data_IF_411220451065
#
_entry.id   IF_411220451065
#
_cell.length_a   1.000
_cell.length_b   1.000
_cell.length_c   1.000
_cell.angle_alpha   90.00
_cell.angle_beta   90.00
_cell.angle_gamma   90.00
#
_symmetry.space_group_name_H-M   'P 1'
#
loop_
_entity.id
_entity.type
_entity.pdbx_description
1 polymer ?
#
# COMPACT_ATOMS: atom_id res chain seq x y z
N UNK A 1 -83.65 -32.35 -0.30
CA UNK A 1 -83.10 -31.14 -0.32
C UNK A 1 -82.16 -30.61 0.49
N UNK A 2 -81.38 -31.51 1.43
CA UNK A 2 -81.07 -30.53 2.77
C UNK A 2 -79.54 -31.36 3.03
N UNK A 3 -79.09 -32.05 2.44
CA UNK A 3 -77.68 -32.54 2.16
C UNK A 3 -76.56 -32.03 1.65
N UNK A 4 -76.89 -31.08 0.13
CA UNK A 4 -75.85 -30.58 -0.75
C UNK A 4 -75.37 -29.53 -0.19
N UNK A 5 -76.38 -28.65 0.32
CA UNK A 5 -75.75 -27.65 1.37
C UNK A 5 -74.44 -27.34 2.54
N UNK A 6 -74.27 -28.68 3.03
CA UNK A 6 -73.41 -28.63 3.80
C UNK A 6 -71.93 -28.85 3.42
N UNK A 7 -71.79 -29.66 2.04
CA UNK A 7 -70.45 -29.78 1.24
C UNK A 7 -69.97 -28.84 0.74
N UNK A 8 -70.33 -28.22 0.60
CA UNK A 8 -70.26 -26.72 0.27
C UNK A 8 -69.79 -25.68 1.05
N UNK A 9 -70.43 -25.77 2.53
CA UNK A 9 -69.81 -24.87 3.03
C UNK A 9 -68.72 -25.50 4.20
N UNK A 10 -68.84 -26.49 3.98
CA UNK A 10 -67.11 -26.91 4.21
C UNK A 10 -65.92 -26.89 3.38
N UNK A 11 -65.73 -27.23 2.23
CA UNK A 11 -65.12 -26.94 1.23
C UNK A 11 -64.40 -25.18 1.07
N UNK A 12 -65.33 -24.47 1.18
CA UNK A 12 -64.91 -23.09 0.71
C UNK A 12 -64.12 -22.53 2.42
N UNK A 13 -64.48 -23.24 3.61
CA UNK A 13 -64.11 -22.94 5.02
C UNK A 13 -62.43 -23.59 4.95
N UNK A 14 -62.55 -24.30 4.38
CA UNK A 14 -60.92 -25.32 4.25
C UNK A 14 -60.02 -24.45 3.10
N UNK A 15 -60.66 -23.94 2.44
CA UNK A 15 -59.90 -23.13 1.29
C UNK A 15 -59.70 -21.64 2.00
N UNK A 16 -60.43 -20.93 2.78
CA UNK A 16 -59.92 -19.85 3.60
C UNK A 16 -58.94 -20.26 4.62
N UNK A 17 -59.32 -20.61 5.25
CA UNK A 17 -58.20 -21.15 5.81
C UNK A 17 -56.83 -21.55 5.72
N UNK A 18 -56.48 -22.23 4.87
CA UNK A 18 -55.31 -22.93 3.99
C UNK A 18 -55.04 -21.34 3.23
N UNK A 19 -55.66 -20.55 2.82
CA UNK A 19 -54.70 -19.26 2.30
C UNK A 19 -54.79 -18.71 3.47
N UNK A 20 -55.10 -18.34 4.16
CA UNK A 20 -54.84 -17.56 5.51
C UNK A 20 -53.78 -18.04 5.93
N UNK A 21 -53.29 -19.46 6.30
CA UNK A 21 -52.26 -20.15 6.90
C UNK A 21 -50.99 -19.73 5.91
N UNK A 22 -51.31 -20.12 4.48
CA UNK A 22 -50.16 -19.88 3.57
C UNK A 22 -49.53 -18.10 3.28
N UNK A 23 -50.78 -17.26 4.10
CA UNK A 23 -50.35 -15.75 4.31
C UNK A 23 -49.23 -15.78 4.83
N UNK A 24 -49.57 -15.91 6.74
CA UNK A 24 -49.31 -16.09 7.62
C UNK A 24 -47.70 -16.50 7.77
N UNK A 25 -47.81 -18.06 6.53
CA UNK A 25 -46.40 -18.26 6.88
C UNK A 25 -45.27 -17.40 6.01
N UNK A 26 -45.44 -17.51 4.69
CA UNK A 26 -44.93 -16.14 4.04
C UNK A 26 -45.15 -14.71 4.50
N UNK A 27 -45.92 -14.17 5.39
CA UNK A 27 -45.39 -13.34 6.28
C UNK A 27 -44.50 -13.13 7.29
N UNK A 28 -44.71 -14.35 8.08
CA UNK A 28 -43.12 -14.92 9.01
C UNK A 28 -41.98 -14.58 8.34
N UNK A 29 -41.91 -15.38 7.50
CA UNK A 29 -40.69 -15.33 6.47
C UNK A 29 -40.52 -14.54 6.29
N UNK A 30 -41.02 -13.33 5.24
CA UNK A 30 -40.58 -11.67 5.16
C UNK A 30 -40.19 -10.73 6.32
N UNK A 31 -40.59 -11.32 7.51
CA UNK A 31 -40.40 -10.72 8.52
C UNK A 31 -39.09 -11.39 9.11
N UNK A 32 -38.88 -12.03 8.55
CA UNK A 32 -37.69 -13.02 9.56
C UNK A 32 -36.71 -13.00 8.40
N UNK A 33 -36.75 -12.41 7.50
CA UNK A 33 -36.10 -11.83 5.96
C UNK A 33 -35.56 -10.10 6.53
N UNK A 34 -36.01 -9.93 6.76
CA UNK A 34 -36.45 -8.19 6.72
C UNK A 34 -35.28 -8.20 8.40
N UNK A 35 -35.49 -8.70 9.48
CA UNK A 35 -34.78 -8.93 10.92
C UNK A 35 -33.46 -9.38 10.19
N UNK A 36 -33.08 -10.75 9.20
CA UNK A 36 -31.68 -11.06 8.98
C UNK A 36 -31.03 -9.89 8.25
N UNK A 37 -31.36 -9.21 7.48
CA UNK A 37 -31.55 -8.13 6.61
C UNK A 37 -31.01 -7.02 7.44
N UNK A 38 -31.58 -6.45 8.39
CA UNK A 38 -31.07 -5.46 9.65
C UNK A 38 -30.20 -6.23 10.34
N UNK A 39 -29.67 -7.17 10.72
CA UNK A 39 -28.76 -7.59 11.67
C UNK A 39 -28.12 -7.35 10.66
N UNK A 40 -27.98 -8.35 9.41
CA UNK A 40 -26.51 -8.09 8.79
C UNK A 40 -26.21 -6.72 8.59
N UNK A 41 -26.70 -5.78 8.06
CA UNK A 41 -26.43 -4.70 7.86
C UNK A 41 -26.17 -4.08 9.03
N UNK A 42 -26.23 -3.88 10.16
CA UNK A 42 -25.82 -3.51 11.64
C UNK A 42 -24.55 -4.03 11.79
N UNK A 43 -24.07 -5.06 11.44
CA UNK A 43 -23.03 -6.41 11.53
C UNK A 43 -21.52 -5.14 10.67
N UNK A 44 -22.42 -4.89 8.78
CA UNK A 44 -21.62 -4.33 8.33
C UNK A 44 -21.28 -2.63 8.54
N UNK A 45 -22.37 -2.37 9.29
CA UNK A 45 -22.11 -0.92 9.70
C UNK A 45 -21.17 -1.07 11.17
N UNK A 46 -20.77 -1.77 11.98
CA UNK A 46 -19.91 -1.65 13.07
C UNK A 46 -18.77 -2.11 12.91
N UNK A 47 -18.59 -2.89 11.40
CA UNK A 47 -17.29 -3.76 10.89
C UNK A 47 -16.72 -2.15 10.24
N UNK A 48 -17.70 -1.71 9.19
CA UNK A 48 -17.27 -0.57 8.50
C UNK A 48 -16.63 0.90 9.55
N UNK A 49 -17.45 1.03 10.65
CA UNK A 49 -17.09 2.22 11.57
C UNK A 49 -15.85 1.76 12.14
N UNK A 50 -15.45 0.52 12.54
CA UNK A 50 -14.38 -0.28 13.10
C UNK A 50 -12.99 0.16 12.36
N UNK A 51 -13.43 -0.19 10.01
CA UNK A 51 -12.29 -0.07 9.22
C UNK A 51 -12.16 1.85 9.58
N UNK A 52 -12.42 2.85 9.36
CA UNK A 52 -12.30 3.78 9.85
C UNK A 52 -12.11 4.20 10.72
N UNK A 53 -12.45 3.97 12.09
CA UNK A 53 -11.26 4.28 13.23
C UNK A 53 -9.87 3.95 12.86
N UNK A 54 -10.13 2.72 12.73
CA UNK A 54 -8.57 2.41 12.62
C UNK A 54 -7.59 3.02 11.30
N UNK A 55 -8.47 3.42 10.02
CA UNK A 55 -7.53 4.38 9.20
C UNK A 55 -6.83 5.41 9.75
N UNK A 56 -8.64 6.08 10.83
CA UNK A 56 -8.25 7.37 11.15
C UNK A 56 -6.74 7.57 11.94
N UNK A 57 -6.46 6.34 12.70
CA UNK A 57 -5.61 6.21 13.51
C UNK A 57 -4.06 6.00 13.25
N UNK A 58 -4.30 5.25 12.02
CA UNK A 58 -3.00 5.24 10.85
C UNK A 58 -2.32 6.08 9.99
N UNK A 59 -3.84 7.30 9.68
CA UNK A 59 -3.19 8.32 9.67
C UNK A 59 -3.04 9.15 10.51
N UNK A 60 -2.72 9.39 11.42
CA UNK A 60 -1.97 10.50 12.48
C UNK A 60 -1.03 10.06 12.68
N UNK A 61 -0.38 8.85 12.28
CA UNK A 61 0.97 8.64 12.75
C UNK A 61 1.93 8.68 10.96
N UNK A 62 1.49 8.67 10.17
CA UNK A 62 1.41 9.53 8.87
C UNK A 62 2.77 10.96 8.40
N UNK A 63 3.65 10.86 7.68
CA UNK A 63 4.68 11.59 7.69
C UNK A 63 5.19 12.23 6.50
N UNK A 64 5.67 13.49 6.29
CA UNK A 64 5.97 13.55 5.06
C UNK A 64 7.56 12.71 5.05
N UNK A 65 7.56 12.32 4.11
CA UNK A 65 9.24 11.53 3.93
C UNK A 65 10.29 12.74 3.02
N UNK A 66 11.52 12.67 3.61
CA UNK A 66 12.26 12.86 2.86
C UNK A 66 13.89 11.81 2.70
N UNK A 67 14.13 11.32 2.08
CA UNK A 67 15.37 10.12 2.22
C UNK A 67 16.55 11.15 1.26
N UNK A 68 17.67 11.90 1.68
CA UNK A 68 18.73 12.35 1.20
C UNK A 68 19.90 11.54 1.35
N UNK A 69 20.41 11.30 0.21
CA UNK A 69 21.39 10.36 -0.03
C UNK A 69 22.80 11.08 -0.47
N UNK A 70 23.83 11.24 0.13
CA UNK A 70 25.12 12.11 -0.18
C UNK A 70 26.25 10.85 -0.75
N UNK A 71 27.04 10.95 -1.41
CA UNK A 71 27.93 10.12 -2.00
C UNK A 71 29.40 10.96 -1.86
N UNK A 72 30.54 10.27 -1.49
CA UNK A 72 31.76 11.29 -1.15
C UNK A 72 32.59 10.29 -1.69
N UNK A 73 33.75 10.65 -2.21
CA UNK A 73 35.15 9.76 -2.44
C UNK A 73 34.80 9.87 -4.36
N UNK A 74 35.38 8.75 -4.76
CA UNK A 74 35.77 8.92 -5.48
C UNK A 74 34.55 8.01 -7.17
N UNK A 75 33.39 8.98 -6.75
CA UNK A 75 32.11 8.59 -6.86
C UNK A 75 32.11 8.27 -8.47
N UNK A 76 32.62 9.14 -9.41
CA UNK A 76 32.88 8.70 -10.84
C UNK A 76 33.11 7.45 -11.23
N UNK A 77 34.02 6.44 -10.19
CA UNK A 77 34.04 4.78 -10.45
C UNK A 77 33.14 4.17 -10.45
N UNK A 78 32.06 4.62 -9.87
CA UNK A 78 30.63 4.08 -9.49
C UNK A 78 29.64 4.27 -9.94
N UNK A 79 28.68 2.90 -10.72
CA UNK A 79 27.08 3.37 -10.94
C UNK A 79 26.22 2.89 -9.14
N UNK A 80 25.31 3.20 -9.74
CA UNK A 80 24.39 3.33 -8.15
C UNK A 80 22.87 2.60 -8.88
N UNK A 81 22.06 1.59 -8.01
CA UNK A 81 21.06 1.13 -8.88
C UNK A 81 20.13 1.55 -7.38
N UNK A 82 18.81 1.79 -7.35
CA UNK A 82 18.03 2.62 -6.01
C UNK A 82 16.43 1.80 -6.32
N UNK A 83 16.14 0.91 -5.46
CA UNK A 83 14.58 0.75 -5.27
C UNK A 83 14.01 1.06 -3.75
N UNK A 84 13.07 2.02 -3.88
CA UNK A 84 12.16 2.34 -2.64
C UNK A 84 10.96 2.26 -2.86
N UNK A 85 10.26 1.32 -1.80
CA UNK A 85 9.15 1.06 -1.56
C UNK A 85 8.66 2.01 -0.61
N UNK A 86 7.52 2.95 -0.76
CA UNK A 86 6.99 3.38 0.02
C UNK A 86 5.17 2.88 0.37
N UNK A 87 4.48 2.86 1.51
CA UNK A 87 3.30 2.52 2.02
C UNK A 87 2.83 3.82 2.57
N UNK A 88 1.77 4.03 2.12
CA UNK A 88 0.52 4.85 2.70
C UNK A 88 -0.80 4.19 3.63
N UNK A 89 -1.44 4.73 3.66
CA UNK A 89 -2.73 4.76 4.06
C UNK A 89 -3.85 5.18 2.97
N UNK A 90 -4.51 3.87 2.14
CA UNK A 90 -5.33 4.23 1.27
C UNK A 90 -6.52 5.51 1.47
N UNK A 91 -6.63 6.43 0.98
CA UNK A 91 -7.26 7.27 0.82
C UNK A 91 -8.00 7.46 -0.67
N UNK A 92 -7.95 6.10 -1.03
CA UNK A 92 -8.27 7.29 -2.82
C UNK A 92 -7.83 7.53 -4.01
N UNK A 93 -6.21 8.51 -3.48
CA UNK A 93 -5.57 9.03 -3.79
C UNK A 93 -4.55 8.23 -4.42
N UNK A 94 -4.24 8.32 -6.05
CA UNK A 94 -3.40 7.32 -6.30
C UNK A 94 -2.20 7.73 -7.40
N UNK A 95 -2.22 9.32 -7.33
CA UNK A 95 -1.59 10.02 -8.02
C UNK A 95 0.19 9.31 -7.72
N UNK A 96 0.87 9.73 -8.16
CA UNK A 96 2.41 9.81 -7.91
C UNK A 96 2.72 10.18 -6.34
N UNK A 97 3.58 9.60 -5.43
CA UNK A 97 3.86 10.06 -4.50
C UNK A 97 5.11 10.94 -4.59
N UNK A 98 5.84 10.14 -4.92
CA UNK A 98 7.01 11.05 -4.97
C UNK A 98 7.73 11.39 -6.53
N UNK A 99 8.02 13.06 -6.40
CA UNK A 99 8.49 13.52 -7.85
C UNK A 99 9.89 13.15 -8.55
N UNK A 100 9.37 12.25 -9.71
CA UNK A 100 10.53 11.45 -10.71
C UNK A 100 11.33 12.72 -11.53
N UNK A 101 10.58 13.91 -11.45
CA UNK A 101 10.91 14.45 -12.50
C UNK A 101 12.54 15.04 -12.17
N UNK A 102 13.28 15.01 -13.19
CA UNK A 102 15.10 15.12 -13.26
C UNK A 102 15.58 14.08 -12.26
N UNK A 103 15.16 12.87 -11.83
CA UNK A 103 15.61 11.51 -11.23
C UNK A 103 16.07 10.45 -12.13
N UNK A 104 17.05 9.49 -11.86
CA UNK A 104 17.15 8.69 -12.52
C UNK A 104 16.51 7.16 -12.21
N UNK A 105 15.11 8.16 -11.56
CA UNK A 105 14.33 6.59 -11.05
C UNK A 105 12.63 6.66 -11.53
N UNK A 106 12.22 5.77 -11.41
CA UNK A 106 10.64 5.19 -12.73
C UNK A 106 10.24 4.55 -11.42
N UNK A 107 8.21 5.09 -11.26
CA UNK A 107 7.53 3.89 -10.48
C UNK A 107 7.84 2.53 -11.68
N UNK A 108 7.46 1.83 -10.84
CA UNK A 108 7.62 0.64 -11.32
C UNK A 108 6.09 0.61 -12.05
N UNK A 109 6.00 0.34 -13.00
CA UNK A 109 4.83 0.16 -13.74
C UNK A 109 4.22 -1.62 -13.70
N UNK A 110 2.86 -1.13 -13.99
CA UNK A 110 2.17 -2.68 -13.97
C UNK A 110 1.30 -2.70 -15.34
N UNK A 111 1.94 -3.49 -15.81
CA UNK A 111 1.29 -4.25 -17.62
C UNK A 111 0.02 -4.15 -17.59
N UNK A 112 -0.75 -4.58 -16.17
CA UNK A 112 -2.41 -5.03 -16.44
C UNK A 112 -2.92 -3.86 -16.52
N UNK A 113 -2.63 -2.98 -16.06
CA UNK A 113 -3.25 -1.92 -15.08
C UNK A 113 -2.88 -0.30 -15.44
N UNK A 114 -3.92 0.82 -15.09
CA UNK A 114 -3.83 2.20 -15.42
C UNK A 114 -3.09 2.80 -14.25
N UNK A 115 -2.90 1.94 -13.06
CA UNK A 115 -2.26 2.39 -11.90
C UNK A 115 -1.34 1.66 -11.35
N UNK A 116 0.05 2.46 -10.68
CA UNK A 116 1.25 1.32 -10.21
C UNK A 116 1.10 1.59 -8.73
N UNK A 117 -0.38 1.26 -8.21
CA UNK A 117 -0.49 1.00 -6.80
C UNK A 117 -0.94 -0.40 -6.77
N UNK A 118 0.40 -0.84 -5.48
CA UNK A 118 0.00 -2.19 -4.70
C UNK A 118 -0.34 -2.23 -3.25
N UNK A 119 -0.99 -3.40 -3.39
CA UNK A 119 -1.42 -3.78 -1.46
C UNK A 119 0.24 -3.18 -0.60
N UNK A 120 -0.73 -3.37 0.34
CA UNK A 120 0.62 -3.97 1.57
C UNK A 120 1.72 -4.75 1.33
N UNK A 121 1.58 -5.46 0.63
CA UNK A 121 2.16 -6.71 0.76
C UNK A 121 3.11 -6.94 -0.85
N UNK A 122 2.87 -6.07 -2.04
CA UNK A 122 3.27 -5.45 -3.10
C UNK A 122 2.28 -6.67 -4.19
N UNK A 123 1.59 -7.16 -3.81
CA UNK A 123 0.72 -8.25 -5.09
C UNK A 123 -0.60 -6.89 -5.84
N UNK A 124 -0.72 -7.21 -6.71
CA UNK A 124 -1.78 -6.33 -7.82
C UNK A 124 -3.21 -6.91 -7.61
N UNK A 125 -3.34 -8.28 -7.04
CA UNK A 125 -4.78 -9.39 -7.03
C UNK A 125 -5.58 -8.50 -5.82
N UNK A 126 -6.25 -7.93 -6.29
CA UNK A 126 -7.54 -7.49 -5.46
C UNK A 126 -8.86 -7.24 -6.28
N UNK A 127 -9.98 -7.53 -5.16
CA UNK A 127 -10.96 -7.84 -5.45
C UNK A 127 -11.67 -6.33 -6.04
N UNK A 128 -11.09 -5.41 -4.66
CA UNK A 128 -11.59 -3.91 -4.99
C UNK A 128 -10.88 -3.24 -4.12
N UNK A 129 -9.98 -2.36 -4.71
CA UNK A 129 -8.99 -1.27 -4.24
C UNK A 129 -9.36 -0.43 -3.17
N UNK A 130 -10.41 0.22 -2.59
CA UNK A 130 -10.92 0.64 -2.15
C UNK A 130 -11.29 0.01 -0.48
N UNK A 131 -11.28 -1.16 -1.03
CA UNK A 131 -11.34 -2.09 0.52
C UNK A 131 -9.92 -2.25 1.18
N UNK A 132 -8.85 -1.88 0.70
CA UNK A 132 -7.20 -1.82 1.00
C UNK A 132 -6.94 -0.68 1.97
N UNK A 133 -6.55 -1.44 3.14
CA UNK A 133 -6.36 -0.33 4.34
C UNK A 133 -5.01 0.63 4.11
N UNK A 134 -4.09 -0.12 3.17
CA UNK A 134 -2.86 0.19 3.05
C UNK A 134 -2.27 -0.28 1.51
N UNK A 135 -1.66 1.18 0.68
CA UNK A 135 -1.17 0.64 -0.37
C UNK A 135 -0.01 0.66 -0.40
N UNK A 136 0.70 0.77 -1.39
CA UNK A 136 2.43 0.85 -1.47
C UNK A 136 2.91 1.16 -3.22
N UNK A 137 3.72 1.71 -3.00
CA UNK A 137 4.23 2.49 -4.99
C UNK A 137 5.85 2.21 -4.34
N UNK A 138 5.93 1.62 -5.92
CA UNK A 138 7.73 0.78 -5.71
C UNK A 138 8.44 1.79 -6.99
N UNK A 139 9.48 2.36 -6.74
CA UNK A 139 10.12 3.12 -7.40
C UNK A 139 11.71 2.56 -7.79
N UNK A 140 12.13 2.29 -9.03
CA UNK A 140 13.33 1.26 -9.28
C UNK A 140 14.28 2.61 -10.28
N UNK A 141 15.44 2.47 -10.59
CA UNK A 141 16.31 3.16 -10.98
C UNK A 141 16.15 2.54 -12.54
N UNK A 142 16.17 3.94 -13.55
CA UNK A 142 15.70 3.81 -14.85
C UNK A 142 16.69 3.26 -15.75
N UNK A 143 16.06 2.29 -16.48
CA UNK A 143 16.95 1.52 -17.34
C UNK A 143 16.76 1.96 -18.79
N UNK A 144 18.40 1.77 -19.34
CA UNK A 144 18.06 1.93 -20.98
C UNK A 144 17.01 1.42 -21.87
N UNK A 145 17.02 1.22 -23.16
CA UNK A 145 16.35 0.61 -23.93
C UNK A 145 17.45 -0.81 -23.96
N UNK A 146 18.36 -0.93 -23.67
CA UNK A 146 19.33 -2.52 -23.80
C UNK A 146 18.99 -3.07 -22.31
N UNK A 147 18.10 -2.38 -20.99
CA UNK A 147 18.23 -3.33 -19.93
C UNK A 147 19.08 -3.00 -19.09
N UNK A 148 20.08 -2.29 -19.34
CA UNK A 148 21.65 -1.83 -18.85
C UNK A 148 21.23 -0.85 -17.83
N UNK A 149 21.77 -1.09 -16.36
CA UNK A 149 21.69 0.22 -15.33
C UNK A 149 23.21 1.13 -15.83
N UNK A 150 22.50 2.15 -16.32
CA UNK A 150 23.74 3.48 -16.56
C UNK A 150 23.52 4.62 -15.61
N UNK A 151 23.04 4.19 -14.21
CA UNK A 151 23.02 5.46 -13.51
C UNK A 151 23.97 5.51 -12.74
N UNK A 152 24.94 6.51 -13.13
CA UNK A 152 26.55 7.37 -12.69
C UNK A 152 25.47 7.81 -10.78
N UNK A 153 26.61 7.65 -9.93
CA UNK A 153 27.01 7.58 -8.72
C UNK A 153 26.40 9.11 -8.73
N UNK A 154 25.61 10.07 -7.95
CA UNK A 154 25.37 11.59 -8.12
C UNK A 154 26.07 11.49 -6.52
N UNK A 155 26.78 12.92 -6.59
CA UNK A 155 26.98 12.99 -5.25
C UNK A 155 25.98 13.14 -4.10
N UNK A 156 24.41 14.02 -4.78
CA UNK A 156 23.19 13.70 -3.83
C UNK A 156 22.50 13.46 -4.61
N UNK A 157 21.59 13.23 -3.82
CA UNK A 157 20.45 12.73 -4.54
C UNK A 157 19.17 12.89 -3.70
N UNK A 158 18.03 13.23 -3.57
CA UNK A 158 17.37 13.07 -2.73
C UNK A 158 15.54 12.57 -3.09
N UNK A 159 14.82 12.03 -2.19
CA UNK A 159 13.09 11.45 -2.62
C UNK A 159 12.31 11.83 -1.69
N UNK A 160 11.89 13.02 -2.10
CA UNK A 160 10.09 13.40 -0.96
C UNK A 160 9.64 13.06 -1.68
N UNK A 161 8.59 12.44 -0.54
CA UNK A 161 6.94 12.37 0.04
C UNK A 161 6.02 13.47 -0.57
N UNK A 162 4.80 13.98 -1.63
CA UNK A 162 4.05 14.61 -1.74
C UNK A 162 2.93 14.41 -0.36
N UNK A 163 2.88 13.44 0.10
CA UNK A 163 1.90 13.01 0.84
C UNK A 163 2.35 12.43 2.31
N UNK A 164 2.04 12.31 3.20
CA UNK A 164 2.08 11.67 4.24
C UNK A 164 2.16 10.34 4.38
N UNK A 165 3.26 9.25 4.65
CA UNK A 165 3.28 7.43 4.48
C UNK A 165 3.58 7.42 6.02
N UNK A 166 3.22 5.84 5.63
CA UNK A 166 3.79 5.34 7.28
C UNK A 166 4.93 4.71 7.48
N UNK A 167 5.38 4.54 5.98
CA UNK A 167 6.68 3.69 6.27
C UNK A 167 7.40 3.42 4.63
N UNK A 168 8.74 3.13 4.52
CA UNK A 168 9.00 2.33 3.57
C UNK A 168 10.42 1.79 3.50
N UNK A 169 10.71 1.18 2.56
CA UNK A 169 11.78 0.45 2.39
C UNK A 169 12.56 0.86 1.12
N UNK A 170 14.27 1.14 1.62
CA UNK A 170 15.34 1.48 0.36
C UNK A 170 16.06 0.49 0.43
N UNK A 171 16.36 0.16 -0.94
CA UNK A 171 17.78 -0.92 -1.02
C UNK A 171 18.74 -0.08 -2.38
N UNK A 172 19.60 0.19 -2.09
CA UNK A 172 21.10 0.87 -2.81
C UNK A 172 21.88 -0.21 -3.33
N UNK A 173 22.43 -0.36 -4.42
CA UNK A 173 23.19 -1.49 -4.93
C UNK A 173 24.31 -0.29 -5.33
N UNK A 174 25.72 -0.43 -4.96
CA UNK A 174 26.80 0.48 -5.91
C UNK A 174 27.64 -0.94 -5.93
N UNK A 175 28.33 -0.23 -7.83
CA UNK A 175 28.95 -1.25 -7.74
C UNK A 175 30.46 -0.61 -9.13
N UNK A 176 31.41 -0.89 -9.22
CA UNK A 176 32.20 -0.35 -9.77
C UNK A 176 32.11 -0.15 -11.70
N UNK A 177 32.32 0.91 -12.02
CA UNK A 177 32.43 0.87 -13.53
C UNK A 177 34.02 0.73 -13.96
N UNK A 178 33.74 -0.49 -14.59
CA UNK A 178 35.12 -1.41 -15.01
C UNK A 178 36.38 -0.92 -15.69
N UNK A 179 37.34 -0.14 -15.36
CA UNK A 179 38.33 -0.46 -16.46
C UNK A 179 39.98 -0.26 -15.68
N UNK A 180 39.69 0.42 -14.86
CA UNK A 180 41.62 0.61 -13.92
C UNK A 180 41.32 0.58 -12.78
N UNK A 181 42.34 -0.51 -11.95
CA UNK A 181 42.81 -0.49 -11.06
C UNK A 181 44.21 0.36 -10.78
N UNK A 182 44.08 1.19 -9.97
CA UNK A 182 45.35 1.64 -9.40
C UNK A 182 45.55 2.31 -8.05
N UNK A 183 44.73 2.97 -7.48
CA UNK A 183 44.23 3.20 -6.17
C UNK A 183 43.36 2.55 -5.58
N UNK A 184 43.48 2.43 -4.05
CA UNK A 184 42.16 2.05 -3.17
C UNK A 184 41.31 3.31 -3.20
N UNK A 185 40.34 2.52 -3.99
CA UNK A 185 39.10 3.21 -4.33
C UNK A 185 38.37 3.68 -2.55
N UNK A 186 37.99 5.28 -2.85
CA UNK A 186 37.35 5.87 -1.75
C UNK A 186 35.71 5.93 -1.63
N UNK A 187 35.50 5.32 -1.05
CA UNK A 187 33.64 5.67 -1.35
C UNK A 187 32.88 5.53 0.03
N UNK A 188 32.17 6.94 0.30
CA UNK A 188 31.55 6.64 1.67
C UNK A 188 29.95 7.30 1.47
N UNK A 189 28.80 6.57 2.09
CA UNK A 189 27.81 7.06 1.45
C UNK A 189 27.19 7.35 2.91
N UNK A 190 26.29 8.81 3.39
CA UNK A 190 25.50 9.21 4.35
C UNK A 190 24.09 9.19 3.90
N UNK A 191 23.36 8.61 4.56
CA UNK A 191 21.68 8.36 4.24
C UNK A 191 21.02 9.11 5.52
N UNK A 192 20.50 10.41 5.06
CA UNK A 192 19.75 11.37 5.69
C UNK A 192 18.17 11.02 6.00
N UNK A 193 17.68 10.89 6.91
CA UNK A 193 15.89 9.93 6.89
C UNK A 193 15.71 11.33 7.64
N UNK A 194 14.56 12.24 7.05
CA UNK A 194 13.73 13.11 7.32
C UNK A 194 12.48 12.84 7.48
N UNK A 195 11.27 12.79 8.45
CA UNK A 195 10.08 13.14 9.00
C UNK A 195 9.30 14.61 9.38
N UNK A 196 8.41 14.79 8.69
CA UNK A 196 8.08 15.81 8.28
C UNK A 196 8.57 17.40 8.71
N UNK A 197 10.13 17.30 7.92
CA UNK A 197 11.15 17.93 7.39
C UNK A 197 12.07 18.02 8.74
N UNK A 198 11.94 16.97 9.33
CA UNK A 198 13.30 16.59 11.08
C UNK A 198 13.90 15.78 10.69
N UNK A 199 15.84 15.64 10.57
CA UNK A 199 15.98 15.10 10.31
C UNK A 199 16.16 13.61 11.89
N UNK A 200 15.45 12.52 11.60
CA UNK A 200 14.99 11.53 12.62
C UNK A 200 16.32 10.19 12.55
N UNK A 201 16.89 10.29 11.38
CA UNK A 201 17.85 8.93 11.78
C UNK A 201 19.16 9.81 10.37
N UNK A 202 20.55 9.58 10.78
CA UNK A 202 21.54 9.36 9.86
C UNK A 202 21.80 7.72 9.65
N UNK A 203 22.49 7.29 8.85
CA UNK A 203 23.16 6.03 8.36
C UNK A 203 24.16 6.43 7.84
N UNK A 204 25.54 5.96 8.23
CA UNK A 204 26.71 6.24 7.24
C UNK A 204 27.44 5.08 6.97
N UNK A 205 27.68 4.64 5.90
CA UNK A 205 28.39 3.45 5.30
C UNK A 205 29.57 3.70 4.68
N UNK A 206 30.72 2.76 5.16
CA UNK A 206 32.11 3.11 4.33
C UNK A 206 31.89 1.92 3.00
N UNK A 207 32.90 2.24 2.27
CA UNK A 207 33.40 1.42 0.79
C UNK A 207 33.33 -0.51 1.42
N UNK A 208 33.71 -0.56 2.47
CA UNK A 208 33.91 -2.10 2.60
C UNK A 208 32.38 -2.38 3.38
N UNK A 209 31.63 -2.07 4.17
CA UNK A 209 29.90 -2.16 4.33
C UNK A 209 29.27 -2.32 3.41
N UNK A 210 29.57 -1.44 1.82
CA UNK A 210 28.67 -2.26 0.84
C UNK A 210 29.40 -2.92 0.25
N UNK A 211 30.60 -3.82 -0.23
CA UNK A 211 30.91 -5.06 -0.34
C UNK A 211 30.65 -5.69 0.60
N UNK A 212 30.64 -5.95 2.09
CA UNK A 212 29.96 -7.01 3.03
C UNK A 212 28.69 -7.01 2.87
N UNK A 213 27.76 -5.71 2.43
CA UNK A 213 26.33 -6.41 3.00
C UNK A 213 25.66 -6.47 1.42
N UNK A 214 26.10 -6.25 0.51
CA UNK A 214 25.91 -6.41 -0.92
C UNK A 214 24.80 -4.87 -1.16
N UNK A 215 25.56 -4.21 -0.92
CA UNK A 215 24.66 -2.67 -0.59
C UNK A 215 24.20 -2.05 0.89
N UNK A 216 23.17 -1.67 0.55
CA UNK A 216 22.36 -0.92 1.24
C UNK A 216 20.92 -1.44 1.64
N UNK A 217 20.63 -1.78 2.43
CA UNK A 217 19.20 -2.30 2.79
C UNK A 217 18.69 -1.82 4.28
N UNK A 218 17.66 -1.02 3.32
CA UNK A 218 16.28 -0.39 4.70
C UNK A 218 15.21 -0.96 4.89
N UNK A 219 14.90 -2.03 5.46
CA UNK A 219 13.04 -2.60 4.74
C UNK A 219 12.25 -1.76 6.39
N UNK A 220 11.31 -1.62 5.67
CA UNK A 220 9.59 -1.30 6.63
C UNK A 220 10.15 -0.13 7.87
N UNK A 221 11.01 0.93 7.24
CA UNK A 221 11.60 1.67 8.27
C UNK A 221 10.10 2.56 8.64
N UNK A 222 9.26 2.73 9.88
CA UNK A 222 8.22 3.32 10.52
C UNK A 222 8.68 4.57 10.81
N UNK A 223 7.81 5.66 9.84
CA UNK A 223 8.08 6.60 10.65
C UNK A 223 7.24 7.47 11.99
N UNK A 224 6.44 7.18 12.12
CA UNK A 224 5.43 7.60 13.29
C UNK A 224 5.69 6.70 14.56
N UNK A 225 7.04 5.80 14.29
CA UNK A 225 7.29 5.37 15.97
C UNK A 225 8.61 5.82 16.53
N UNK A 226 8.68 7.51 16.16
CA UNK A 226 10.15 7.58 17.14
C UNK A 226 9.23 8.42 18.40
N UNK A 227 9.60 7.82 19.44
CA UNK A 227 9.22 8.33 20.23
C UNK A 227 10.17 9.63 20.58
N UNK A 228 9.63 10.24 21.17
CA UNK A 228 10.13 11.01 21.32
C UNK A 228 11.49 11.39 22.49
N UNK A 229 12.66 11.22 22.22
CA UNK A 229 13.50 11.46 23.61
C UNK A 229 14.47 12.55 24.01
#
# INVERSE_FOLDING_TARGET
MKRILIISAILFGGIVIAQQKKNALNNWKSRDAEIAQKVFSKYQEKENKKLEDEKADLIKIQKKLKIEIINEGDIEKYNQNIWLRIVKVNNGNLEQIVDTRDKDISVVTNTMGTNNWKDEAGGFNYTSFTDLMKISQELTSNRNETGILANSLKPIESFETREPVLYFSLKIYTHKNSSEQTTLPTLSKTINIYADNQLIKTLKYSLDDFIKAEGVSIRDFKLGSIENR
#
